data_IF_954534644303
#
_entry.id   IF_954534644303
#
_cell.length_a   1.000
_cell.length_b   1.000
_cell.length_c   1.000
_cell.angle_alpha   90.00
_cell.angle_beta   90.00
_cell.angle_gamma   90.00
#
_symmetry.space_group_name_H-M   'P 1'
#
loop_
_entity.id
_entity.type
_entity.pdbx_description
1 polymer ?
#
# COMPACT_ATOMS: atom_id res chain seq x y z
N UNK A 1 2.32 -2.05 -5.89
CA UNK A 1 2.50 -1.18 -4.67
C UNK A 1 3.30 -1.49 -3.30
N UNK A 2 2.75 -2.63 -2.59
CA UNK A 2 3.06 -3.03 -1.87
C UNK A 2 4.70 -3.33 -1.64
N UNK A 3 5.79 -3.96 -2.61
CA UNK A 3 7.00 -3.61 -2.54
C UNK A 3 7.39 -2.46 -2.44
N UNK A 4 7.00 -1.57 -2.84
CA UNK A 4 7.74 0.21 -2.76
C UNK A 4 7.43 0.68 -1.27
N UNK A 5 6.11 -0.14 -0.54
CA UNK A 5 5.56 0.47 0.69
C UNK A 5 6.70 -0.53 1.61
N UNK A 6 6.46 -1.63 1.15
CA UNK A 6 7.71 -2.41 2.45
C UNK A 6 8.91 -2.25 2.60
N UNK A 7 9.46 -1.82 1.52
CA UNK A 7 10.80 -1.59 1.58
C UNK A 7 11.06 -0.09 2.32
N UNK A 8 10.02 0.64 1.89
CA UNK A 8 10.03 1.91 3.02
C UNK A 8 10.00 1.57 4.53
N UNK A 9 9.11 0.64 4.87
CA UNK A 9 8.89 0.09 6.40
C UNK A 9 10.26 -0.29 6.50
N UNK A 10 10.87 -1.22 5.93
CA UNK A 10 12.24 -1.87 6.29
C UNK A 10 13.17 -1.25 6.62
N UNK A 11 13.98 -0.01 5.49
CA UNK A 11 14.09 1.33 5.87
C UNK A 11 14.17 2.04 7.40
N UNK A 12 12.96 1.64 8.04
CA UNK A 12 12.77 2.62 9.25
C UNK A 12 12.57 1.08 10.11
N UNK A 13 13.00 0.51 9.92
CA UNK A 13 13.05 -0.63 11.20
C UNK A 13 11.77 -1.42 11.30
N UNK A 14 11.05 -1.15 10.30
CA UNK A 14 9.28 -2.08 10.41
C UNK A 14 9.87 -3.54 9.58
N UNK A 15 9.46 -4.26 9.82
CA UNK A 15 9.72 -5.91 9.32
C UNK A 15 8.31 -5.79 8.43
N UNK A 16 8.66 -6.30 7.04
CA UNK A 16 7.53 -6.15 5.99
C UNK A 16 7.72 -7.57 5.42
N UNK A 17 8.31 -8.48 5.73
CA UNK A 17 8.83 -9.62 4.83
C UNK A 17 7.70 -10.54 5.85
N UNK A 18 8.01 -12.01 5.24
CA UNK A 18 7.42 -12.79 5.79
C UNK A 18 5.62 -13.17 6.00
N UNK A 19 5.08 -12.35 5.02
CA UNK A 19 3.77 -12.32 5.68
C UNK A 19 3.13 -11.49 6.27
N UNK A 20 4.42 -10.13 7.28
CA UNK A 20 4.21 -9.50 7.78
C UNK A 20 3.17 -8.12 6.75
N UNK A 21 3.57 -7.71 5.82
CA UNK A 21 3.30 -6.83 5.05
C UNK A 21 2.57 -7.63 4.13
N UNK A 22 1.18 -7.67 3.53
CA UNK A 22 0.33 -7.93 2.44
C UNK A 22 -0.92 -7.21 1.87
N UNK A 23 -1.39 -6.96 0.98
CA UNK A 23 -2.22 -6.31 0.22
C UNK A 23 -3.22 -7.30 -0.93
N UNK A 24 -4.51 -6.15 -0.71
CA UNK A 24 -5.49 -6.87 -1.88
C UNK A 24 -5.49 -5.70 -2.61
N UNK A 25 -6.04 -6.02 -3.63
CA UNK A 25 -6.23 -4.98 -4.74
C UNK A 25 -7.29 -4.93 -5.43
N UNK A 26 -8.42 -4.22 -5.12
CA UNK A 26 -9.75 -4.56 -6.60
C UNK A 26 -10.06 -3.32 -7.41
N UNK A 27 -10.13 -3.55 -8.51
CA UNK A 27 -10.11 -3.01 -9.68
C UNK A 27 -11.35 -3.05 -10.47
N UNK A 28 -12.03 -1.37 -10.82
CA UNK A 28 -13.01 -1.59 -11.32
C UNK A 28 -12.92 -1.17 -12.42
N UNK A 29 -13.70 -1.95 -13.49
CA UNK A 29 -13.98 -1.71 -14.85
C UNK A 29 -14.97 -0.84 -15.68
N UNK A 30 -14.50 -0.06 -16.75
CA UNK A 30 -15.80 0.84 -17.02
C UNK A 30 -15.53 0.35 -18.66
N UNK A 31 -16.83 0.64 -19.38
CA UNK A 31 -16.75 0.71 -20.95
C UNK A 31 -16.77 2.17 -21.45
N UNK A 32 -15.42 2.34 -21.67
CA UNK A 32 -15.53 3.56 -22.73
C UNK A 32 -15.03 3.59 -24.14
N UNK A 33 -15.65 3.92 -24.94
CA UNK A 33 -15.75 3.56 -26.65
C UNK A 33 -15.72 2.38 -26.91
N UNK A 34 -16.57 1.51 -26.19
CA UNK A 34 -16.69 0.33 -26.33
C UNK A 34 -15.54 -0.45 -26.23
N UNK A 35 -14.63 -0.62 -25.28
CA UNK A 35 -13.72 -1.76 -25.00
C UNK A 35 -13.83 -1.23 -23.23
N UNK A 36 -13.53 -2.40 -22.32
CA UNK A 36 -13.33 -2.16 -21.36
C UNK A 36 -11.79 -1.31 -20.63
N UNK A 37 -12.21 -0.73 -19.79
CA UNK A 37 -10.96 -0.07 -19.20
C UNK A 37 -10.70 0.13 -18.04
N UNK A 38 -9.49 -0.01 -17.46
CA UNK A 38 -9.78 -0.12 -15.63
C UNK A 38 -10.06 1.46 -15.25
N UNK A 39 -10.90 2.01 -14.57
CA UNK A 39 -11.11 3.25 -14.28
C UNK A 39 -10.80 3.58 -12.71
N UNK A 40 -10.66 2.28 -11.39
CA UNK A 40 -10.60 2.47 -10.22
C UNK A 40 -9.55 1.43 -10.00
N UNK A 41 -8.84 1.78 -8.94
CA UNK A 41 -8.18 0.50 -8.16
C UNK A 41 -7.91 1.12 -7.10
N UNK A 42 -8.57 0.26 -5.40
CA UNK A 42 -8.46 0.12 -4.36
C UNK A 42 -7.26 -0.87 -3.94
N UNK A 43 -6.22 -0.49 -2.64
CA UNK A 43 -5.58 -1.25 -2.32
C UNK A 43 -5.40 -1.32 -0.58
N UNK A 44 -5.67 -2.07 -0.32
CA UNK A 44 -6.37 -2.58 1.15
C UNK A 44 -4.92 -3.28 1.80
N UNK A 45 -4.10 -2.80 2.71
CA UNK A 45 -2.61 -2.97 3.19
C UNK A 45 -3.06 -3.31 4.60
N UNK A 46 -2.46 -4.82 4.86
CA UNK A 46 -2.17 -4.85 6.18
C UNK A 46 -1.11 -5.45 6.64
N UNK A 47 -1.22 -4.74 7.64
CA UNK A 47 0.37 -4.77 8.05
C UNK A 47 0.38 -5.29 9.95
N UNK A 48 1.10 -6.34 10.15
CA UNK A 48 1.11 -6.88 10.88
C UNK A 48 2.22 -6.46 11.93
N UNK A 49 2.38 -5.99 13.15
CA UNK A 49 3.10 -5.12 14.12
C UNK A 49 3.25 -5.63 15.23
N UNK A 50 4.52 -6.24 16.27
CA UNK A 50 4.18 -6.04 17.73
C UNK A 50 3.92 -5.03 18.41
N UNK A 51 3.58 -4.91 19.43
CA UNK A 51 2.39 -4.34 19.91
C UNK A 51 3.73 -3.06 20.69
N UNK A 52 5.18 -3.77 21.13
CA UNK A 52 5.95 -2.80 21.73
C UNK A 52 6.75 -1.56 20.17
N UNK A 53 6.66 -2.28 18.83
CA UNK A 53 7.15 -1.67 18.29
C UNK A 53 5.98 -0.77 17.32
N UNK A 54 5.20 -1.09 17.13
CA UNK A 54 3.82 -0.48 16.88
C UNK A 54 3.61 1.02 17.74
N UNK A 55 4.24 0.87 19.08
CA UNK A 55 3.89 1.95 20.06
C UNK A 55 5.43 3.06 19.74
N UNK A 56 6.51 2.46 19.41
CA UNK A 56 7.44 3.51 18.89
C UNK A 56 7.18 3.60 17.69
N UNK A 57 6.82 3.36 16.46
CA UNK A 57 7.02 3.38 14.66
C UNK A 57 5.96 3.96 14.47
N UNK A 58 4.71 4.17 15.02
CA UNK A 58 3.16 4.58 14.79
C UNK A 58 3.61 5.44 13.55
N UNK A 59 4.35 6.62 13.68
CA UNK A 59 4.73 7.90 12.74
C UNK A 59 5.62 7.33 11.57
N UNK A 60 6.33 6.42 11.69
CA UNK A 60 7.25 6.15 10.50
C UNK A 60 6.37 5.23 9.50
N UNK A 61 5.59 3.91 10.46
CA UNK A 61 4.55 3.39 9.64
C UNK A 61 3.51 4.39 8.45
N UNK A 62 3.03 5.31 9.42
CA UNK A 62 2.30 6.45 8.67
C UNK A 62 2.72 7.17 7.56
N UNK A 63 4.03 7.40 8.12
CA UNK A 63 4.81 8.35 6.72
C UNK A 63 5.07 7.73 5.60
N UNK A 64 5.62 5.99 5.93
CA UNK A 64 5.71 4.93 4.65
C UNK A 64 4.53 5.21 3.73
N UNK A 65 3.53 4.94 4.82
CA UNK A 65 2.29 4.40 3.93
C UNK A 65 1.81 5.82 3.12
N UNK A 66 2.30 7.22 3.44
CA UNK A 66 1.99 8.16 3.16
C UNK A 66 2.59 8.53 1.58
N UNK A 67 4.10 8.19 1.89
CA UNK A 67 4.96 8.83 0.91
C UNK A 67 5.02 7.80 -0.41
N UNK A 68 4.90 6.22 0.03
CA UNK A 68 5.18 5.35 -1.43
C UNK A 68 5.03 5.41 -2.58
N UNK A 69 3.67 6.04 -3.10
CA UNK A 69 3.06 5.76 -3.67
C UNK A 69 4.12 7.48 -4.86
N UNK A 70 4.77 7.86 -4.04
CA UNK A 70 5.58 8.69 -4.87
C UNK A 70 6.80 7.80 -5.79
N UNK A 71 7.43 7.13 -4.81
CA UNK A 71 8.22 6.48 -5.24
C UNK A 71 7.86 5.05 -5.97
N UNK A 72 6.76 4.81 -5.67
CA UNK A 72 6.36 3.61 -6.73
C UNK A 72 6.51 3.64 -8.44
N UNK A 73 7.25 3.14 -9.19
CA UNK A 73 6.82 2.87 -10.57
C UNK A 73 5.97 3.05 -11.15
N UNK A 74 4.82 1.29 -10.41
CA UNK A 74 3.38 1.26 -10.86
C UNK A 74 2.44 2.66 -10.86
N UNK A 75 2.51 3.10 -9.61
CA UNK A 75 1.72 4.12 -9.44
C UNK A 75 1.86 5.06 -10.52
N UNK A 76 3.09 5.40 -10.40
CA UNK A 76 3.95 6.86 -11.35
C UNK A 76 3.52 6.32 -12.94
N UNK A 77 3.72 5.39 -13.27
CA UNK A 77 3.09 4.98 -14.94
C UNK A 77 1.57 4.89 -15.03
N UNK A 78 0.75 4.90 -13.75
CA UNK A 78 -0.66 4.63 -14.41
C UNK A 78 -1.61 5.56 -13.75
N UNK A 79 -1.50 6.49 -12.61
CA UNK A 79 -1.99 7.03 -11.21
C UNK A 79 -2.74 8.56 -11.88
N UNK A 80 -2.17 9.16 -13.35
CA UNK A 80 -3.07 10.35 -14.03
C UNK A 80 -4.24 9.66 -15.27
N UNK A 81 -3.83 8.09 -14.97
CA UNK A 81 -5.23 7.64 -16.27
C UNK A 81 -6.32 6.84 -15.10
N UNK A 82 -6.36 6.18 -14.20
CA UNK A 82 -6.98 5.34 -13.53
C UNK A 82 -6.48 6.41 -11.82
N UNK A 83 -8.01 6.07 -10.94
CA UNK A 83 -7.99 6.77 -9.87
C UNK A 83 -7.22 6.06 -9.20
N UNK A 84 -6.25 5.51 -8.39
CA UNK A 84 -6.21 4.79 -6.81
C UNK A 84 -5.51 5.18 -5.70
N UNK A 85 -6.81 4.40 -4.75
CA UNK A 85 -6.92 4.61 -3.42
C UNK A 85 -6.67 3.23 -3.08
N UNK A 86 -5.64 3.88 -1.44
CA UNK A 86 -5.34 3.23 -0.45
C UNK A 86 -5.85 3.24 0.85
N UNK A 87 -5.41 1.83 1.36
CA UNK A 87 -5.99 2.38 3.15
C UNK A 87 -4.82 1.02 3.99
N UNK A 88 -4.67 1.25 5.34
CA UNK A 88 -3.77 0.93 5.80
C UNK A 88 -4.94 0.27 7.22
N UNK A 89 -4.65 -0.89 7.19
CA UNK A 89 -5.01 -2.27 8.71
C UNK A 89 -4.01 -2.19 8.86
N UNK A 90 -3.51 -1.63 10.63
CA UNK A 90 -2.80 -2.36 11.04
C UNK A 90 -3.01 -3.36 11.75
N UNK A 91 -2.38 -4.72 12.27
CA UNK A 91 -3.18 -5.91 12.89
C UNK A 91 -1.69 -6.35 14.29
N UNK A 92 -2.03 -6.00 15.65
CA UNK A 92 -0.98 -6.27 16.37
C UNK A 92 -1.09 -7.77 16.58
N UNK A 93 0.62 -8.72 16.02
CA UNK A 93 0.65 -9.75 16.03
C UNK A 93 2.15 -9.46 17.51
N UNK A 94 0.94 -10.63 18.32
CA UNK A 94 1.37 -10.98 20.07
C UNK A 94 2.44 -11.81 19.76
#
# INVERSE_FOLDING_TARGET
MTGTFGGALEARGIPADSGKLYSESVGELEKDRGVLVIKRVHVSYVLKVPSDLLSEKKDAIQRAFNLHPESCPVYKSIYKSINITKELEIVEAN
#
